data_IF_151251279013
#
_entry.id   IF_151251279013
#
_cell.length_a   1.000
_cell.length_b   1.000
_cell.length_c   1.000
_cell.angle_alpha   90.00
_cell.angle_beta   90.00
_cell.angle_gamma   90.00
#
_symmetry.space_group_name_H-M   'P 1'
#
loop_
_entity.id
_entity.type
_entity.pdbx_description
1 polymer ?
#
# COMPACT_ATOMS: atom_id res chain seq x y z
N UNK A 1 -6.88 8.51 -7.59
CA UNK A 1 -7.87 8.69 -6.28
C UNK A 1 -8.27 7.72 -5.90
N UNK A 2 -8.65 6.50 -7.26
CA UNK A 2 -9.87 5.57 -7.03
C UNK A 2 -9.17 4.23 -6.17
N UNK A 3 -7.65 4.19 -6.19
CA UNK A 3 -7.66 2.91 -4.96
C UNK A 3 -7.66 3.86 -3.37
N UNK A 4 -7.80 4.86 -3.49
CA UNK A 4 -7.50 5.53 -1.94
C UNK A 4 -8.56 5.96 -1.46
N UNK A 5 -9.32 6.46 -2.47
CA UNK A 5 -11.29 6.66 -1.95
C UNK A 5 -12.23 4.97 -1.88
N UNK A 6 -11.70 4.15 -2.53
CA UNK A 6 -11.81 2.76 -2.26
C UNK A 6 -13.11 2.31 -2.67
N UNK A 7 -13.20 2.76 -3.91
CA UNK A 7 -14.51 2.58 -5.04
C UNK A 7 -14.55 1.22 -5.60
N UNK A 8 -12.91 0.99 -5.68
CA UNK A 8 -12.72 -0.13 -5.94
C UNK A 8 -11.10 -0.64 -6.21
N UNK A 9 -10.63 -1.52 -5.67
CA UNK A 9 -9.18 -2.10 -5.47
C UNK A 9 -8.68 -3.49 -6.38
N UNK A 10 -9.95 -3.69 -7.48
CA UNK A 10 -9.26 -4.54 -8.20
C UNK A 10 -8.32 -3.88 -9.45
N UNK A 11 -7.41 -4.55 -9.65
CA UNK A 11 -6.49 -3.91 -10.49
C UNK A 11 -6.64 -3.90 -11.64
N UNK A 12 -7.72 -4.83 -12.10
CA UNK A 12 -8.57 -5.42 -13.32
C UNK A 12 -9.53 -3.38 -13.49
N UNK A 13 -9.91 -2.90 -12.64
CA UNK A 13 -10.99 -1.69 -12.67
C UNK A 13 -10.40 -0.66 -13.72
N UNK A 14 -8.53 -0.78 -14.01
CA UNK A 14 -7.90 -0.19 -14.81
C UNK A 14 -8.70 -0.38 -15.95
N UNK A 15 -8.73 -1.47 -16.45
CA UNK A 15 -9.49 -1.87 -17.60
C UNK A 15 -10.73 -1.13 -18.18
N UNK A 16 -11.76 -0.89 -17.04
CA UNK A 16 -12.46 0.18 -16.94
C UNK A 16 -12.19 1.52 -17.16
N UNK A 17 -11.78 1.79 -16.29
CA UNK A 17 -11.29 3.21 -16.80
C UNK A 17 -10.63 3.64 -17.48
N UNK A 18 -9.96 2.97 -18.62
CA UNK A 18 -9.44 3.32 -19.35
C UNK A 18 -10.39 3.47 -20.70
N UNK A 19 -11.30 2.80 -20.62
CA UNK A 19 -12.77 2.72 -21.39
C UNK A 19 -13.72 3.60 -21.31
N UNK A 20 -13.30 4.74 -20.03
CA UNK A 20 -14.44 5.73 -19.93
C UNK A 20 -13.79 7.00 -20.42
N UNK A 21 -14.68 7.78 -21.33
CA UNK A 21 -13.81 8.88 -21.98
C UNK A 21 -14.24 9.93 -20.83
N UNK A 22 -15.16 10.12 -19.67
CA UNK A 22 -15.90 11.10 -19.01
C UNK A 22 -14.56 10.62 -17.68
N UNK A 23 -14.09 10.29 -17.52
CA UNK A 23 -12.92 10.14 -16.41
C UNK A 23 -11.73 10.52 -17.24
N UNK A 24 -11.22 10.18 -18.43
CA UNK A 24 -10.22 10.36 -18.78
C UNK A 24 -10.21 11.88 -19.15
N UNK A 25 -11.03 12.92 -19.33
CA UNK A 25 -11.60 14.26 -19.44
C UNK A 25 -11.48 14.71 -17.89
N UNK A 26 -12.32 14.03 -17.09
CA UNK A 26 -11.97 14.52 -15.63
C UNK A 26 -10.56 15.00 -15.26
N UNK A 27 -9.62 13.66 -15.35
CA UNK A 27 -8.34 13.90 -15.48
C UNK A 27 -7.37 14.85 -16.20
N UNK A 28 -8.13 15.23 -17.40
CA UNK A 28 -7.07 15.66 -18.36
C UNK A 28 -6.36 15.19 -19.07
N UNK A 29 -6.45 14.20 -19.20
CA UNK A 29 -5.56 13.06 -19.91
C UNK A 29 -6.55 12.33 -21.16
N UNK A 30 -5.52 12.03 -22.06
CA UNK A 30 -5.84 11.60 -23.61
C UNK A 30 -6.38 9.89 -23.40
N UNK A 31 -7.62 9.64 -23.47
CA UNK A 31 -8.03 8.25 -23.50
C UNK A 31 -6.98 7.16 -23.77
N UNK A 32 -5.98 7.73 -24.96
CA UNK A 32 -5.10 6.53 -25.68
C UNK A 32 -3.90 6.80 -24.48
N UNK A 33 -3.56 7.56 -23.56
CA UNK A 33 -2.70 7.41 -22.50
C UNK A 33 -3.25 6.65 -20.98
N UNK A 34 -4.33 6.77 -21.22
CA UNK A 34 -4.63 6.24 -20.25
C UNK A 34 -4.45 4.86 -19.77
N UNK A 35 -3.58 4.09 -18.67
CA UNK A 35 -3.03 2.93 -18.13
C UNK A 35 -4.17 2.11 -17.88
N UNK A 36 -3.61 0.62 -18.60
CA UNK A 36 -4.56 -0.44 -18.53
C UNK A 36 -4.07 -1.27 -17.29
N UNK A 37 -4.65 -2.21 -16.90
CA UNK A 37 -4.16 -3.01 -16.05
C UNK A 37 -2.93 -3.63 -16.38
N UNK A 38 -2.53 -3.95 -17.62
CA UNK A 38 -1.54 -4.89 -17.79
C UNK A 38 -0.24 -3.61 -17.41
N UNK A 39 -0.52 -2.40 -18.52
CA UNK A 39 0.84 -1.21 -17.69
C UNK A 39 0.70 -1.18 -16.40
N UNK A 40 0.06 -0.75 -15.74
CA UNK A 40 -0.25 -0.80 -14.32
C UNK A 40 1.23 -2.12 -13.60
N UNK A 41 0.87 -3.34 -14.17
CA UNK A 41 0.90 -4.83 -13.53
C UNK A 41 2.38 -4.79 -14.04
N UNK A 42 2.74 -4.03 -14.88
CA UNK A 42 4.58 -3.96 -15.66
C UNK A 42 5.33 -2.86 -15.02
N UNK A 43 4.39 -2.37 -14.27
CA UNK A 43 5.31 -1.02 -13.68
C UNK A 43 5.28 -1.34 -12.48
N UNK A 44 4.37 -2.17 -11.63
CA UNK A 44 4.68 -2.68 -10.64
C UNK A 44 5.43 -4.29 -10.17
N UNK A 45 5.87 -4.55 -11.27
CA UNK A 45 6.90 -5.63 -11.51
C UNK A 45 8.13 -5.13 -11.92
N UNK A 46 8.59 -4.15 -12.22
CA UNK A 46 9.56 -3.33 -12.41
C UNK A 46 9.88 -2.90 -11.16
N UNK A 47 8.79 -3.06 -9.54
CA UNK A 47 9.36 -2.86 -8.36
C UNK A 47 9.38 -4.21 -7.83
N UNK A 48 10.78 -4.92 -8.32
CA UNK A 48 10.67 -6.19 -7.43
C UNK A 48 11.27 -6.26 -5.90
N UNK A 49 11.05 -7.26 -5.56
CA UNK A 49 11.24 -7.10 -3.98
C UNK A 49 12.36 -6.46 -3.47
N UNK A 50 13.52 -6.16 -4.15
CA UNK A 50 14.90 -5.46 -3.91
C UNK A 50 14.37 -4.00 -3.92
N UNK A 51 13.35 -3.69 -4.14
CA UNK A 51 12.85 -2.05 -4.03
C UNK A 51 12.19 -2.07 -2.64
N UNK A 52 11.58 -2.64 -2.11
CA UNK A 52 10.82 -2.50 -0.68
C UNK A 52 11.65 -1.96 0.33
N UNK A 53 13.03 -2.54 0.45
CA UNK A 53 14.02 -1.69 1.40
C UNK A 53 14.46 -0.06 1.17
N UNK A 54 14.45 0.18 0.28
CA UNK A 54 14.52 1.67 -0.63
C UNK A 54 13.46 2.12 -0.80
N UNK A 55 12.24 1.37 -0.91
CA UNK A 55 10.93 2.59 -0.99
C UNK A 55 10.61 2.87 0.43
N UNK A 56 11.03 1.90 1.84
CA UNK A 56 10.92 1.90 3.32
C UNK A 56 11.68 3.30 3.40
N UNK A 57 13.04 3.70 3.30
CA UNK A 57 13.56 4.08 3.29
C UNK A 57 13.53 5.87 2.75
N UNK A 58 12.60 5.41 1.96
CA UNK A 58 12.63 6.88 0.92
C UNK A 58 10.91 7.62 2.05
N UNK A 59 10.10 6.64 2.36
CA UNK A 59 8.97 7.32 3.43
C UNK A 59 9.31 7.80 5.14
N UNK A 60 10.15 7.04 5.41
CA UNK A 60 10.88 7.42 6.42
C UNK A 60 11.55 8.81 6.36
N UNK A 61 12.49 9.21 5.72
CA UNK A 61 13.27 10.24 5.07
C UNK A 61 12.08 11.32 5.15
N UNK A 62 11.05 10.99 4.21
CA UNK A 62 9.84 11.88 3.92
C UNK A 62 8.64 12.28 5.29
N UNK A 63 8.44 10.84 5.99
CA UNK A 63 8.17 11.57 7.68
C UNK A 63 9.24 12.29 8.59
N UNK A 64 10.37 11.79 8.61
CA UNK A 64 10.90 12.69 9.29
C UNK A 64 11.56 14.09 9.18
N UNK A 65 11.45 14.65 7.47
CA UNK A 65 11.45 16.00 7.24
C UNK A 65 9.68 16.72 7.35
N UNK A 66 9.08 15.83 7.41
CA UNK A 66 7.42 16.61 7.76
C UNK A 66 7.06 16.83 8.95
N UNK A 67 8.24 15.84 9.88
CA UNK A 67 7.70 16.28 11.67
C UNK A 67 8.52 17.68 11.69
N UNK A 68 9.95 17.31 10.99
CA UNK A 68 10.61 18.76 11.03
C UNK A 68 10.62 20.06 10.87
N UNK A 69 9.14 19.97 9.96
CA UNK A 69 8.60 21.47 9.18
C UNK A 69 7.66 21.54 10.04
N UNK A 70 6.85 20.47 10.53
CA UNK A 70 5.50 20.61 11.11
C UNK A 70 5.76 21.13 13.01
N UNK A 71 7.16 20.15 13.37
CA UNK A 71 7.16 20.79 14.74
C UNK A 71 5.96 20.32 15.90
N UNK A 72 5.30 19.14 15.29
CA UNK A 72 4.07 18.86 16.65
C UNK A 72 4.52 18.59 18.05
N UNK A 73 3.78 18.89 18.91
CA UNK A 73 4.47 18.70 20.40
C UNK A 73 3.88 17.27 20.66
N UNK A 74 3.12 16.71 19.75
CA UNK A 74 3.08 15.19 20.17
C UNK A 74 2.87 14.22 18.86
N UNK A 75 2.97 13.23 18.76
CA UNK A 75 3.68 12.96 16.92
C UNK A 75 2.48 11.23 17.46
N UNK A 76 1.18 11.39 17.17
CA UNK A 76 0.31 10.13 17.55
C UNK A 76 0.34 8.80 16.38
N UNK A 77 0.92 8.16 16.31
CA UNK A 77 1.20 6.98 15.18
C UNK A 77 0.12 5.78 15.44
N UNK A 78 -0.94 5.47 14.72
CA UNK A 78 -1.94 4.58 14.18
C UNK A 78 -1.34 3.26 13.51
N UNK A 79 -1.57 2.00 14.16
CA UNK A 79 -1.23 0.66 13.27
C UNK A 79 -2.55 0.51 13.12
N UNK A 80 -3.01 -0.41 11.84
CA UNK A 80 -3.86 -0.86 11.32
C UNK A 80 -3.33 -2.38 10.29
N UNK A 81 -4.31 -3.02 10.57
CA UNK A 81 -3.76 -4.46 9.94
C UNK A 81 -5.01 -4.73 8.41
N UNK A 82 -4.96 -4.03 7.56
CA UNK A 82 -6.34 -4.42 6.49
C UNK A 82 -5.62 -5.36 5.67
N UNK A 83 -6.69 -6.68 5.86
CA UNK A 83 -6.38 -7.69 4.87
C UNK A 83 -6.90 -7.62 3.17
N UNK A 84 -5.61 -7.92 2.51
CA UNK A 84 -5.61 -7.57 1.37
C UNK A 84 -5.89 -9.17 0.45
N UNK A 85 -7.28 -8.93 -0.40
CA UNK A 85 -7.53 -10.19 -0.38
C UNK A 85 -6.82 -10.46 -1.78
N UNK A 86 -6.13 -11.85 -2.43
CA UNK A 86 -5.48 -12.18 -3.45
C UNK A 86 -6.56 -14.01 -4.24
N UNK A 87 -7.26 -13.82 -3.85
CA UNK A 87 -8.30 -15.34 -4.13
C UNK A 87 -8.37 -15.14 -5.95
N UNK A 88 -8.00 -14.19 -6.70
CA UNK A 88 -8.21 -13.82 -8.06
C UNK A 88 -6.69 -13.74 -8.29
N UNK A 89 -5.90 -14.42 -7.95
CA UNK A 89 -4.25 -14.49 -7.80
C UNK A 89 -4.03 -15.59 -8.80
N UNK A 90 -3.36 -15.89 -10.32
CA UNK A 90 -3.02 -17.37 -10.87
C UNK A 90 -1.79 -17.83 -9.94
N UNK A 91 -0.92 -17.25 -9.44
CA UNK A 91 0.50 -17.57 -8.94
C UNK A 91 0.26 -16.95 -7.67
N UNK A 92 0.09 -17.40 -6.17
CA UNK A 92 0.22 -17.99 -5.40
C UNK A 92 1.45 -17.71 -4.39
N UNK A 93 2.44 -16.86 -4.44
CA UNK A 93 3.44 -17.30 -3.52
C UNK A 93 3.11 -16.38 -2.01
N UNK A 94 3.63 -17.19 -1.16
CA UNK A 94 3.43 -16.12 0.22
C UNK A 94 1.59 -16.22 0.54
N UNK A 95 1.17 -16.43 0.15
CA UNK A 95 -0.53 -16.20 0.36
C UNK A 95 -0.77 -17.21 1.58
N UNK A 96 -1.40 -16.79 2.48
CA UNK A 96 -1.90 -18.02 3.81
C UNK A 96 -3.29 -17.41 4.25
N UNK A 97 -4.30 -18.30 4.75
CA UNK A 97 -5.46 -17.87 4.73
C UNK A 97 -5.60 -17.00 6.33
N UNK A 98 -6.13 -16.05 5.65
CA UNK A 98 -6.41 -14.91 6.74
C UNK A 98 -7.63 -15.15 7.73
N UNK A 99 -7.60 -14.48 9.18
CA UNK A 99 -8.89 -14.56 9.38
C UNK A 99 -10.20 -14.21 8.83
N UNK A 100 -10.08 -13.05 8.02
CA UNK A 100 -11.17 -13.06 6.98
C UNK A 100 -12.16 -14.49 6.06
N UNK A 101 -10.88 -15.38 6.50
CA UNK A 101 -11.21 -16.86 5.66
C UNK A 101 -11.01 -16.50 3.76
N UNK A 102 -10.03 -15.02 3.68
CA UNK A 102 -9.69 -15.37 2.00
C UNK A 102 -8.24 -15.43 1.98
N UNK A 103 -7.69 -15.89 1.49
CA UNK A 103 -6.32 -16.40 1.02
C UNK A 103 -5.57 -15.21 0.30
N UNK A 104 -5.16 -14.41 1.63
CA UNK A 104 -4.53 -12.92 1.18
C UNK A 104 -3.18 -12.80 2.14
N UNK A 105 -2.73 -11.28 2.10
CA UNK A 105 -2.22 -10.62 3.02
C UNK A 105 -2.25 -10.41 3.85
N UNK A 106 -1.79 -9.97 5.10
CA UNK A 106 -2.30 -8.97 6.32
C UNK A 106 -1.09 -7.77 6.83
N UNK A 107 -1.00 -7.46 5.62
CA UNK A 107 0.02 -5.86 5.72
C UNK A 107 -0.44 -5.30 7.29
N UNK A 108 1.04 -4.74 8.28
CA UNK A 108 0.61 -3.95 8.84
C UNK A 108 1.10 -2.55 8.39
N UNK A 109 0.28 -1.29 8.38
CA UNK A 109 0.23 -0.23 7.95
C UNK A 109 0.89 0.92 8.92
N UNK A 110 1.81 1.69 9.32
CA UNK A 110 1.93 2.46 9.90
C UNK A 110 1.58 3.59 9.35
N UNK A 111 0.69 4.53 10.23
CA UNK A 111 0.07 5.83 9.88
C UNK A 111 0.06 7.07 10.77
N UNK A 112 0.29 8.18 10.46
CA UNK A 112 0.88 9.31 10.88
C UNK A 112 -0.05 10.57 10.18
N UNK A 113 -1.17 11.35 10.30
CA UNK A 113 -1.83 11.95 10.32
C UNK A 113 -2.22 11.90 8.68
N UNK A 114 -3.12 10.50 8.68
CA UNK A 114 -4.20 10.07 7.70
C UNK A 114 -2.79 9.19 6.81
N UNK A 115 -1.64 9.34 6.82
CA UNK A 115 -0.66 9.01 5.90
C UNK A 115 0.14 7.70 6.21
N UNK A 116 0.19 6.52 5.23
CA UNK A 116 1.09 5.58 5.29
C UNK A 116 2.36 6.06 5.32
N UNK A 117 2.78 6.11 6.65
CA UNK A 117 4.60 6.58 6.82
C UNK A 117 5.55 5.03 6.73
N UNK A 118 4.92 3.70 7.08
CA UNK A 118 5.51 2.48 6.85
C UNK A 118 4.47 1.81 6.45
N UNK A 119 4.85 0.54 6.20
CA UNK A 119 4.17 -0.38 5.65
C UNK A 119 4.93 -2.01 5.92
N UNK A 120 4.95 -2.92 6.14
CA UNK A 120 5.49 -4.24 6.37
C UNK A 120 4.29 -5.52 5.90
N UNK A 121 4.74 -6.17 5.15
CA UNK A 121 4.27 -7.48 4.27
C UNK A 121 4.05 -8.47 5.25
N UNK A 122 2.97 -9.16 5.58
CA UNK A 122 2.95 -10.49 6.43
C UNK A 122 2.60 -11.72 5.82
N UNK A 123 2.73 -12.67 6.17
CA UNK A 123 1.68 -13.54 5.83
C UNK A 123 0.68 -13.35 5.97
N UNK A 124 -0.72 -14.16 5.57
CA UNK A 124 -1.93 -13.94 6.39
C UNK A 124 -2.22 -14.64 7.74
N UNK A 125 -1.11 -15.83 7.86
CA UNK A 125 -1.40 -16.39 9.17
C UNK A 125 -1.46 -15.27 10.45
N UNK A 126 -0.48 -14.17 10.37
CA UNK A 126 -0.08 -13.37 11.23
C UNK A 126 -0.90 -12.55 11.68
N UNK A 127 -1.49 -12.28 12.70
CA UNK A 127 -2.53 -11.52 12.98
C UNK A 127 -1.85 -10.49 13.64
N UNK A 128 -2.48 -8.90 13.41
CA UNK A 128 -2.30 -7.93 14.26
C UNK A 128 -0.48 -7.80 15.20
N UNK A 129 -0.46 -7.51 16.53
CA UNK A 129 0.71 -7.72 16.81
C UNK A 129 1.45 -8.61 17.20
N UNK A 130 2.05 -9.50 16.13
CA UNK A 130 2.24 -10.76 16.40
C UNK A 130 4.16 -10.25 16.38
N UNK A 131 4.44 -10.23 17.74
CA UNK A 131 5.88 -10.57 17.95
C UNK A 131 6.57 -8.61 18.16
N UNK A 132 7.76 -8.72 18.46
CA UNK A 132 8.36 -7.01 18.01
C UNK A 132 8.36 -6.64 16.88
N UNK A 133 7.46 -6.64 16.26
CA UNK A 133 7.18 -6.27 14.67
C UNK A 133 7.34 -4.71 14.76
N UNK A 134 6.07 -4.37 15.44
CA UNK A 134 5.60 -3.03 15.99
C UNK A 134 6.91 -2.37 16.36
N UNK A 135 7.34 -2.80 17.57
CA UNK A 135 8.33 -1.95 18.43
C UNK A 135 9.68 -1.92 17.39
N UNK A 136 10.28 -2.68 16.47
CA UNK A 136 11.05 -2.83 15.65
C UNK A 136 11.04 -1.14 15.07
N UNK A 137 9.92 -1.26 14.37
CA UNK A 137 9.67 -0.46 13.27
C UNK A 137 9.25 0.90 13.88
N UNK A 138 8.66 1.23 15.29
CA UNK A 138 8.78 2.29 16.00
C UNK A 138 9.89 2.94 16.73
N UNK A 139 10.48 1.75 17.30
CA UNK A 139 12.19 2.19 17.12
C UNK A 139 13.27 2.45 16.07
N UNK A 140 12.81 2.18 14.72
CA UNK A 140 13.64 2.17 13.38
C UNK A 140 13.11 3.70 13.15
N UNK A 141 11.92 3.99 13.28
CA UNK A 141 11.54 5.61 13.25
C UNK A 141 11.98 6.59 13.63
N UNK A 142 12.36 6.47 15.08
CA UNK A 142 12.90 7.16 16.09
C UNK A 142 14.33 7.76 16.31
N UNK A 143 14.80 6.12 16.16
CA UNK A 143 16.25 6.30 15.73
C UNK A 143 17.18 7.02 14.95
#
# INVERSE_FOLDING_TARGET
SYLYDGTSRHIIFFNHLKQDNGYAAAIELDPSDMASASMIKRFFSAFGLFCIKPFRAILHKLFIWRININKPAVIEIYIDSMVMNNDDALKRHGVQPTYKKVKGFQPLQVIWDGKIIDAIFRGGKKNGNSGNTVVNVITKLVS
#
